data_IF_011301728159
#
_entry.id   IF_011301728159
#
_cell.length_a   1.000
_cell.length_b   1.000
_cell.length_c   1.000
_cell.angle_alpha   90.00
_cell.angle_beta   90.00
_cell.angle_gamma   90.00
#
_symmetry.space_group_name_H-M   'P 1'
#
loop_
_entity.id
_entity.type
_entity.pdbx_description
1 polymer ?
#
# COMPACT_ATOMS: atom_id res chain seq x y z
N UNK A 1 42.50 15.19 -31.89
CA UNK A 1 42.09 14.07 -31.28
C UNK A 1 41.59 13.84 -29.55
N UNK A 2 42.59 14.81 -28.87
CA UNK A 2 42.31 14.76 -27.58
C UNK A 2 40.85 15.35 -26.69
N UNK A 3 40.60 16.10 -27.57
CA UNK A 3 39.20 16.99 -27.47
C UNK A 3 37.86 16.19 -27.47
N UNK A 4 37.95 15.32 -28.29
CA UNK A 4 36.66 14.62 -28.46
C UNK A 4 36.85 13.55 -26.97
N UNK A 5 38.06 12.64 -26.95
CA UNK A 5 37.49 12.01 -25.85
C UNK A 5 37.96 12.59 -24.31
N UNK A 6 38.11 13.99 -24.36
CA UNK A 6 37.57 14.89 -23.33
C UNK A 6 35.81 14.89 -23.30
N UNK A 7 35.50 15.50 -24.29
CA UNK A 7 34.18 15.91 -24.36
C UNK A 7 33.51 14.70 -23.75
N UNK A 8 33.62 13.20 -24.93
CA UNK A 8 32.53 12.13 -24.15
C UNK A 8 33.05 11.09 -22.91
N UNK A 9 34.27 11.91 -22.13
CA UNK A 9 34.07 11.60 -20.95
C UNK A 9 33.25 12.12 -19.98
N UNK A 10 33.48 13.60 -20.31
CA UNK A 10 32.38 14.24 -19.47
C UNK A 10 31.01 14.26 -20.09
N UNK A 11 30.53 13.45 -21.29
CA UNK A 11 29.21 12.99 -21.47
C UNK A 11 28.61 12.24 -20.55
N UNK A 12 29.83 11.42 -20.54
CA UNK A 12 29.57 9.63 -19.55
C UNK A 12 29.19 10.41 -18.00
N UNK A 13 30.40 11.25 -17.48
CA UNK A 13 30.28 11.59 -16.06
C UNK A 13 28.95 12.44 -16.05
N UNK A 14 28.22 12.94 -16.69
CA UNK A 14 27.17 13.59 -16.90
C UNK A 14 25.65 13.07 -16.79
N UNK A 15 25.86 12.09 -17.62
CA UNK A 15 24.92 10.63 -17.68
C UNK A 15 25.03 9.98 -16.20
N UNK A 16 26.29 9.60 -15.83
CA UNK A 16 26.53 8.69 -14.11
C UNK A 16 26.30 9.51 -13.03
N UNK A 17 26.27 11.06 -13.21
CA UNK A 17 25.75 12.16 -12.06
C UNK A 17 24.14 11.89 -11.75
N UNK A 18 23.21 11.78 -13.24
CA UNK A 18 22.32 11.78 -13.53
C UNK A 18 21.75 10.67 -12.85
N UNK A 19 22.05 9.32 -12.62
CA UNK A 19 22.07 7.90 -12.08
C UNK A 19 21.76 8.03 -10.13
N UNK A 20 22.42 9.21 -10.23
CA UNK A 20 22.62 8.90 -8.35
C UNK A 20 21.48 10.13 -7.79
N UNK A 21 19.69 10.14 -7.70
CA UNK A 21 19.04 10.60 -6.84
C UNK A 21 18.97 9.67 -5.92
N UNK A 22 19.45 9.98 -5.05
CA UNK A 22 19.25 9.45 -3.24
C UNK A 22 17.70 9.74 -2.85
N UNK A 23 16.92 8.75 -3.69
CA UNK A 23 15.46 8.88 -3.02
C UNK A 23 15.01 8.65 -1.98
N UNK A 24 15.31 9.72 -1.21
CA UNK A 24 14.61 10.28 0.42
C UNK A 24 12.97 10.03 -0.31
N UNK A 25 12.53 8.09 0.26
CA UNK A 25 11.32 8.25 0.29
C UNK A 25 10.67 9.04 1.75
N UNK A 26 9.75 9.97 1.54
CA UNK A 26 8.84 10.77 2.17
C UNK A 26 8.80 10.55 3.55
N UNK A 27 8.32 10.88 4.39
CA UNK A 27 7.40 11.19 5.74
C UNK A 27 5.82 10.62 4.90
N UNK A 28 5.25 9.54 5.41
CA UNK A 28 3.84 9.38 5.13
C UNK A 28 2.67 10.46 5.74
N UNK A 29 1.86 11.01 5.09
CA UNK A 29 1.01 11.93 5.35
C UNK A 29 0.89 11.94 6.43
N UNK A 30 -0.02 13.01 7.65
CA UNK A 30 -0.55 13.02 8.33
C UNK A 30 -1.55 12.19 8.43
N UNK A 31 -2.44 10.89 9.78
CA UNK A 31 -2.89 10.00 10.00
C UNK A 31 -2.66 9.04 9.62
N UNK A 32 -1.83 8.89 8.41
CA UNK A 32 -1.05 7.31 8.33
C UNK A 32 0.35 6.81 8.87
N UNK A 33 -0.44 5.74 9.66
CA UNK A 33 0.40 4.74 10.25
C UNK A 33 1.03 3.45 9.40
N UNK A 34 2.50 3.54 9.75
CA UNK A 34 3.31 2.19 8.70
C UNK A 34 3.39 1.18 9.88
N UNK A 35 3.03 -0.13 9.83
CA UNK A 35 3.91 -1.24 10.36
C UNK A 35 4.84 -1.77 9.47
N UNK A 36 5.31 -3.01 10.21
CA UNK A 36 6.57 -4.40 9.42
C UNK A 36 6.33 -4.77 10.16
N UNK A 37 6.57 -6.17 9.54
CA UNK A 37 6.74 -7.84 10.71
C UNK A 37 8.42 -7.62 11.24
N UNK A 38 9.41 -7.04 10.06
CA UNK A 38 10.31 -7.43 10.53
C UNK A 38 11.05 -5.95 10.49
N UNK A 39 11.46 -5.65 12.01
CA UNK A 39 12.20 -3.92 11.90
C UNK A 39 13.51 -3.64 10.99
N UNK A 40 13.11 -2.39 10.25
CA UNK A 40 14.18 -1.88 9.26
C UNK A 40 13.81 -2.36 7.86
N UNK A 41 12.94 -3.69 7.59
CA UNK A 41 12.92 -4.39 6.46
C UNK A 41 12.29 -3.67 4.78
N UNK A 42 11.37 -2.53 6.10
CA UNK A 42 10.50 -2.10 4.90
C UNK A 42 10.51 -0.60 5.04
N UNK A 43 10.32 0.49 4.15
CA UNK A 43 10.34 1.66 3.91
C UNK A 43 8.80 2.03 3.09
N UNK A 44 7.82 3.45 3.96
CA UNK A 44 7.05 3.66 3.23
C UNK A 44 7.24 5.01 3.65
N UNK A 45 6.13 5.70 2.68
CA UNK A 45 6.13 7.48 2.33
C UNK A 45 5.49 8.31 0.45
N UNK A 46 5.83 9.23 1.10
CA UNK A 46 5.48 9.72 0.06
C UNK A 46 5.97 10.21 -1.74
N UNK A 47 5.64 9.38 -2.71
CA UNK A 47 6.44 9.08 -4.08
C UNK A 47 6.13 10.42 -4.53
N UNK A 48 7.11 11.59 -5.32
CA UNK A 48 6.81 12.03 -6.30
C UNK A 48 7.24 12.42 -7.83
N UNK A 49 7.47 11.45 -8.40
CA UNK A 49 8.08 10.77 -9.41
C UNK A 49 7.20 9.94 -10.33
N UNK A 50 6.33 8.86 -9.43
CA UNK A 50 5.56 7.58 -9.21
C UNK A 50 4.67 8.37 -8.99
N UNK A 51 3.31 8.41 -9.84
CA UNK A 51 2.07 8.84 -9.01
C UNK A 51 1.13 8.93 -10.46
N UNK A 52 0.18 8.99 -10.39
CA UNK A 52 -1.08 8.79 -10.95
C UNK A 52 -1.83 9.84 -11.02
N UNK A 53 -2.64 10.49 -10.49
CA UNK A 53 -3.07 11.47 -9.70
C UNK A 53 -2.25 12.99 -9.64
N UNK A 54 -2.09 13.63 -10.35
CA UNK A 54 -0.80 14.99 -9.72
C UNK A 54 -1.18 15.21 -7.84
N UNK A 55 -0.03 15.44 -7.34
CA UNK A 55 1.41 15.89 -7.52
C UNK A 55 1.97 14.43 -6.82
N UNK A 56 1.37 13.56 -5.96
CA UNK A 56 2.09 12.55 -5.37
C UNK A 56 1.16 11.01 -5.01
N UNK A 57 2.07 10.28 -5.07
CA UNK A 57 1.38 9.07 -4.48
C UNK A 57 1.73 8.58 -3.12
N UNK A 58 1.41 7.45 -2.10
CA UNK A 58 2.06 6.45 -1.37
C UNK A 58 2.41 5.59 -1.65
N UNK A 59 3.73 5.28 -1.18
CA UNK A 59 4.58 3.92 -1.64
C UNK A 59 5.30 2.98 -0.41
N UNK A 60 5.12 1.65 -0.80
CA UNK A 60 5.62 0.78 0.47
C UNK A 60 7.07 -0.14 -0.66
N UNK A 61 8.47 0.06 0.23
CA UNK A 61 9.03 -0.51 -0.41
C UNK A 61 10.37 -1.51 0.62
N UNK A 62 10.74 -2.64 0.12
CA UNK A 62 11.42 -4.00 0.60
C UNK A 62 12.76 -2.76 0.96
N UNK A 63 13.01 -2.92 2.12
CA UNK A 63 15.05 -2.34 1.50
C UNK A 63 15.38 -3.38 1.75
N UNK A 64 16.83 -2.74 0.88
CA UNK A 64 18.12 -3.70 0.56
C UNK A 64 18.97 -4.09 1.62
N UNK A 65 18.83 -3.74 2.64
CA UNK A 65 19.13 -4.44 3.99
C UNK A 65 19.01 -5.85 3.89
N UNK A 66 20.33 -6.35 4.00
CA UNK A 66 20.67 -7.60 4.13
C UNK A 66 20.75 -8.19 5.56
N UNK A 67 19.58 -8.02 5.89
CA UNK A 67 19.00 -9.09 7.25
C UNK A 67 18.91 -10.45 6.57
N UNK A 68 19.87 -11.45 6.99
CA UNK A 68 19.66 -12.93 7.00
C UNK A 68 18.62 -13.20 8.01
N UNK A 69 16.93 -12.80 7.37
CA UNK A 69 16.08 -13.31 8.58
C UNK A 69 15.57 -15.29 8.31
N UNK A 70 16.25 -15.79 9.35
CA UNK A 70 15.60 -17.47 9.01
C UNK A 70 14.31 -17.77 8.62
N UNK A 71 13.50 -16.14 8.80
CA UNK A 71 12.02 -16.76 8.80
C UNK A 71 11.21 -16.95 7.63
N UNK A 72 11.16 -17.67 7.30
CA UNK A 72 11.23 -17.94 5.78
C UNK A 72 9.47 -17.64 5.32
N UNK A 73 8.63 -17.24 6.18
CA UNK A 73 7.09 -16.90 5.69
C UNK A 73 6.24 -15.81 5.78
N UNK A 74 6.76 -14.93 6.58
CA UNK A 74 5.89 -13.98 7.19
C UNK A 74 6.51 -12.65 7.20
N UNK A 75 7.15 -11.99 5.90
CA UNK A 75 7.45 -11.10 5.80
C UNK A 75 7.07 -9.94 5.11
N UNK A 76 6.22 -9.23 5.57
CA UNK A 76 5.60 -7.87 5.00
C UNK A 76 5.59 -6.11 5.81
N UNK A 77 5.09 -5.32 5.08
CA UNK A 77 4.95 -4.17 5.54
C UNK A 77 3.46 -3.52 4.91
N UNK A 78 3.13 -2.60 5.74
CA UNK A 78 1.71 -2.10 5.54
C UNK A 78 1.48 -0.44 5.89
N UNK A 79 0.82 0.36 5.38
CA UNK A 79 0.10 1.55 5.76
C UNK A 79 -1.39 1.56 5.93
N UNK A 80 -2.23 2.12 7.11
CA UNK A 80 -3.43 2.32 6.95
C UNK A 80 -3.75 3.89 7.35
N UNK A 81 -4.78 4.04 7.70
CA UNK A 81 -5.60 4.79 8.18
C UNK A 81 -6.76 4.06 9.25
N UNK A 82 -6.76 4.99 10.46
CA UNK A 82 -8.23 4.58 11.54
C UNK A 82 -9.63 5.12 11.44
N UNK A 83 -10.44 4.81 10.96
CA UNK A 83 -11.43 5.62 10.40
C UNK A 83 -12.56 5.19 11.83
N UNK A 84 -12.96 5.88 12.43
CA UNK A 84 -14.09 6.17 13.24
C UNK A 84 -15.19 5.39 12.85
N UNK A 85 -15.81 3.54 13.27
CA UNK A 85 -16.73 2.79 12.47
C UNK A 85 -18.05 3.32 12.88
N UNK A 86 -18.25 4.01 13.84
CA UNK A 86 -20.17 4.59 14.29
C UNK A 86 -20.16 5.65 13.14
N UNK A 87 -19.22 6.55 12.64
CA UNK A 87 -20.17 6.86 11.21
C UNK A 87 -20.47 5.94 10.12
N UNK A 88 -19.88 4.77 10.30
CA UNK A 88 -20.18 4.08 8.92
C UNK A 88 -21.21 2.45 9.23
N UNK A 89 -22.24 2.88 10.81
CA UNK A 89 -22.85 1.90 10.93
C UNK A 89 -24.37 1.78 10.43
N UNK A 90 -24.45 0.27 10.19
CA UNK A 90 -25.35 0.18 8.85
C UNK A 90 -25.11 0.19 7.25
N UNK A 91 -24.29 1.00 7.15
CA UNK A 91 -23.66 1.28 5.96
C UNK A 91 -22.94 0.05 5.02
N UNK A 92 -23.21 0.30 3.92
CA UNK A 92 -22.61 -0.78 2.55
C UNK A 92 -21.36 0.32 1.90
N UNK A 93 -19.98 0.25 2.36
CA UNK A 93 -19.10 0.57 2.10
C UNK A 93 -18.22 0.14 0.66
N UNK A 94 -17.91 0.98 -0.01
CA UNK A 94 -17.22 0.46 -1.29
C UNK A 94 -15.52 1.41 -1.08
N UNK A 95 -14.37 0.66 -1.03
CA UNK A 95 -13.51 1.21 -0.92
C UNK A 95 -12.22 0.85 -2.05
N UNK A 96 -11.51 1.50 -2.60
CA UNK A 96 -10.91 1.73 -3.83
C UNK A 96 -9.85 2.35 -3.72
N UNK A 97 -8.64 1.97 -4.59
CA UNK A 97 -7.78 2.43 -5.06
C UNK A 97 -6.74 2.13 -6.09
N UNK A 98 -6.32 2.87 -7.08
CA UNK A 98 -4.99 2.44 -8.24
C UNK A 98 -3.76 2.18 -7.07
N UNK A 99 -3.39 1.05 -7.99
CA UNK A 99 -2.14 0.26 -7.11
C UNK A 99 -1.48 0.22 -8.34
N UNK A 100 -0.13 0.56 -8.35
CA UNK A 100 1.21 -0.06 -9.27
C UNK A 100 1.99 -0.88 -8.55
N UNK A 101 2.82 -1.80 -8.82
CA UNK A 101 3.66 -2.80 -8.64
C UNK A 101 5.14 -2.77 -9.20
N UNK A 102 6.47 -2.95 -8.47
CA UNK A 102 7.17 -3.25 -9.64
C UNK A 102 7.88 -4.70 -8.09
N UNK A 103 8.47 -5.78 -9.07
CA UNK A 103 8.84 -6.68 -9.03
C UNK A 103 8.42 -7.27 -7.47
N UNK A 104 7.14 -7.08 -7.24
CA UNK A 104 6.44 -7.75 -5.84
C UNK A 104 6.82 -9.52 -6.31
N UNK A 105 7.11 -10.05 -4.95
CA UNK A 105 7.56 -11.22 -4.99
C UNK A 105 6.30 -12.17 -3.88
N UNK A 106 5.83 -11.94 -3.44
CA UNK A 106 4.74 -11.85 -2.18
C UNK A 106 3.87 -11.87 -3.20
N UNK A 107 2.80 -10.71 -2.87
CA UNK A 107 1.60 -9.70 -2.81
C UNK A 107 1.34 -8.28 -2.04
N UNK A 108 0.45 -8.13 -3.09
CA UNK A 108 -0.10 -6.60 -2.41
C UNK A 108 -1.28 -6.65 -2.56
N UNK A 109 -1.63 -5.78 -1.65
CA UNK A 109 -3.52 -6.01 -1.73
C UNK A 109 -3.96 -4.50 -1.13
N UNK A 110 -4.78 -3.85 -1.41
CA UNK A 110 -6.04 -3.37 0.06
C UNK A 110 -7.19 -4.16 0.58
N UNK A 111 -6.80 -3.87 2.09
CA UNK A 111 -8.20 -4.17 2.78
C UNK A 111 -8.72 -3.43 3.68
N UNK A 112 -9.92 -3.57 4.26
CA UNK A 112 -10.88 -2.82 4.96
C UNK A 112 -10.59 -3.96 6.26
N UNK A 113 -9.95 -3.58 7.76
CA UNK A 113 -10.61 -4.44 8.68
C UNK A 113 -11.26 -4.00 9.78
N UNK A 114 -12.40 -4.25 10.23
CA UNK A 114 -13.58 -4.19 10.76
C UNK A 114 -14.35 -5.48 11.92
N UNK A 115 -13.71 -6.07 13.14
CA UNK A 115 -13.53 -6.90 13.46
C UNK A 115 -13.60 -8.22 13.10
N UNK A 116 -13.65 -8.27 11.17
CA UNK A 116 -12.74 -9.53 10.22
C UNK A 116 -12.22 -8.49 9.45
N UNK A 117 -11.42 -9.22 8.79
CA UNK A 117 -10.42 -8.77 7.48
C UNK A 117 -11.33 -8.94 5.99
N UNK A 118 -11.29 -7.66 5.28
CA UNK A 118 -12.14 -7.90 3.89
C UNK A 118 -10.77 -7.44 2.57
N UNK A 119 -10.27 -8.26 2.39
CA UNK A 119 -9.43 -8.11 1.20
C UNK A 119 -9.09 -8.04 0.09
N UNK A 120 -9.09 -7.41 -1.01
CA UNK A 120 -8.98 -7.11 -2.52
C UNK A 120 -8.25 -8.58 -2.82
N UNK A 121 -8.08 -8.71 -4.00
CA UNK A 121 -7.48 -9.92 -4.75
C UNK A 121 -5.78 -9.29 -4.70
N UNK A 122 -5.29 -10.44 -4.29
CA UNK A 122 -3.53 -10.07 -4.02
C UNK A 122 -2.93 -10.11 -5.77
N UNK A 123 -2.60 -9.23 -5.91
CA UNK A 123 -1.81 -8.98 -6.82
C UNK A 123 0.35 -9.23 -6.96
N UNK A 124 0.73 -9.86 -8.14
CA UNK A 124 1.86 -10.23 -7.69
C UNK A 124 2.44 -9.75 -8.92
N UNK A 125 4.07 -9.20 -8.78
CA UNK A 125 4.78 -9.04 -10.19
C UNK A 125 5.38 -7.91 -10.04
N UNK A 126 4.93 -6.79 -11.42
CA UNK A 126 5.23 -5.73 -12.00
C UNK A 126 4.03 -5.32 -12.98
N UNK A 127 3.23 -4.79 -12.38
CA UNK A 127 2.02 -4.47 -13.17
C UNK A 127 1.78 -2.38 -13.31
N UNK A 128 1.16 -2.19 -14.26
CA UNK A 128 0.91 -0.83 -14.26
C UNK A 128 -0.03 -0.29 -12.99
N UNK A 129 -0.60 0.93 -12.99
CA UNK A 129 -1.58 1.39 -12.42
C UNK A 129 -2.96 0.24 -12.79
N UNK A 130 -3.25 -0.30 -11.44
CA UNK A 130 -4.61 -0.86 -11.91
C UNK A 130 -5.60 -0.82 -10.43
N UNK A 131 -6.66 -0.72 -10.67
CA UNK A 131 -7.83 -0.36 -9.79
C UNK A 131 -8.32 -1.44 -9.17
N UNK A 132 -8.37 -1.47 -7.68
CA UNK A 132 -8.25 -2.10 -6.75
C UNK A 132 -9.74 -1.76 -5.99
N UNK A 133 -10.85 -2.81 -5.95
CA UNK A 133 -12.15 -2.50 -4.76
C UNK A 133 -12.70 -3.35 -4.06
N UNK A 134 -12.67 -3.13 -2.93
CA UNK A 134 -14.00 -3.92 -2.18
C UNK A 134 -14.72 -3.58 -1.50
N UNK A 135 -15.64 -4.26 -1.86
CA UNK A 135 -17.16 -3.52 -0.79
C UNK A 135 -17.55 -4.49 -0.30
N UNK A 136 -17.76 -4.21 1.44
CA UNK A 136 -17.99 -4.50 2.98
C UNK A 136 -19.28 -3.80 3.62
N UNK A 137 -20.35 -4.39 4.01
CA UNK A 137 -21.35 -4.40 5.38
C UNK A 137 -20.44 -3.71 6.69
N UNK A 138 -21.02 -3.01 6.79
CA UNK A 138 -21.00 -2.49 8.57
C UNK A 138 -22.52 -2.64 9.30
N UNK A 139 -22.46 -3.89 9.71
CA UNK A 139 -24.00 -4.33 10.30
C UNK A 139 -24.47 -3.01 11.53
N UNK A 140 -25.53 -2.84 11.49
CA UNK A 140 -26.03 -2.35 12.79
C UNK A 140 -25.58 -2.87 14.25
N UNK A 141 -25.21 -3.70 14.50
CA UNK A 141 -25.19 -4.26 15.91
C UNK A 141 -23.50 -5.07 15.96
N UNK A 142 -23.02 -4.44 14.74
CA UNK A 142 -21.77 -4.68 14.39
C UNK A 142 -20.21 -4.41 16.47
N UNK A 143 -19.41 -4.93 16.92
CA UNK A 143 -19.37 -4.90 17.64
C UNK A 143 -18.16 -4.14 17.96
N UNK A 144 -17.34 -4.01 16.90
CA UNK A 144 -15.89 -3.04 17.19
C UNK A 144 -15.83 -1.38 16.90
N UNK A 145 -14.96 -0.78 16.93
CA UNK A 145 -14.95 0.24 17.36
C UNK A 145 -14.24 1.55 15.95
N UNK A 146 -13.54 0.57 15.17
CA UNK A 146 -12.89 1.58 14.24
C UNK A 146 -12.56 0.32 12.83
N UNK A 147 -12.79 1.34 11.62
CA UNK A 147 -12.09 0.45 10.66
C UNK A 147 -10.97 0.75 10.04
N UNK A 148 -10.03 -0.22 10.22
CA UNK A 148 -8.75 0.05 9.53
C UNK A 148 -8.87 -0.04 7.56
N UNK A 149 -8.36 1.18 7.22
CA UNK A 149 -8.42 1.06 5.63
C UNK A 149 -6.57 1.22 5.36
N UNK A 150 -6.45 -0.02 4.06
CA UNK A 150 -5.18 -0.40 4.47
C UNK A 150 -4.48 -1.19 3.33
N UNK A 151 -3.25 -0.77 3.15
CA UNK A 151 -2.47 -1.48 2.22
C UNK A 151 -1.42 -2.31 2.32
N UNK A 152 -0.90 -3.30 1.95
CA UNK A 152 0.12 -4.02 2.50
C UNK A 152 0.99 -4.70 0.89
N UNK A 153 1.94 -4.96 1.44
CA UNK A 153 2.75 -5.78 0.49
C UNK A 153 3.89 -6.65 1.15
N UNK A 154 4.29 -7.94 0.95
CA UNK A 154 5.02 -8.83 1.17
C UNK A 154 5.94 -9.41 0.15
N UNK A 155 6.90 -9.78 1.04
CA UNK A 155 8.07 -9.39 0.41
C UNK A 155 9.26 -8.72 -0.34
N UNK A 156 9.58 -9.11 -1.51
CA UNK A 156 10.57 -8.08 -2.49
C UNK A 156 9.67 -7.06 -3.43
N UNK A 157 9.84 -6.43 -3.29
CA UNK A 157 9.50 -5.17 -4.62
C UNK A 157 9.23 -4.00 -3.96
N UNK A 158 8.05 -3.41 -4.64
CA UNK A 158 7.64 -1.90 -4.81
C UNK A 158 6.17 -1.87 -4.85
N UNK A 159 5.54 -1.16 -4.04
CA UNK A 159 4.18 -0.82 -4.06
C UNK A 159 4.02 1.04 -4.44
N UNK A 160 2.82 1.27 -4.75
CA UNK A 160 2.68 2.67 -5.28
C UNK A 160 1.14 2.53 -5.05
N UNK A 161 0.07 3.58 -4.43
CA UNK A 161 -1.18 3.92 -4.03
C UNK A 161 -1.45 5.23 -4.80
N UNK A 162 -2.73 5.35 -5.35
CA UNK A 162 -3.22 6.43 -5.58
C UNK A 162 -4.74 6.65 -5.55
N UNK A 163 -4.81 7.57 -5.76
CA UNK A 163 -6.54 8.17 -5.97
C UNK A 163 -7.62 7.01 -5.15
N UNK A 164 -7.40 7.30 -3.75
CA UNK A 164 -7.72 6.17 -2.86
C UNK A 164 -9.36 7.09 -2.46
N UNK A 165 -10.32 6.39 -2.44
CA UNK A 165 -11.68 6.45 -2.75
C UNK A 165 -12.15 5.48 -1.25
N UNK A 166 -13.40 6.22 -0.88
CA UNK A 166 -13.98 5.46 0.17
C UNK A 166 -15.40 6.09 -0.20
N UNK A 167 -16.69 4.98 -0.27
CA UNK A 167 -17.65 5.46 -0.70
C UNK A 167 -18.74 4.66 0.08
N UNK A 168 -20.24 5.23 0.57
CA UNK A 168 -21.25 4.66 0.92
C UNK A 168 -21.67 4.45 -0.26
N UNK A 169 -22.00 3.47 -0.36
CA UNK A 169 -22.65 3.03 -1.40
C UNK A 169 -24.38 2.24 -1.19
N UNK A 170 -24.70 2.38 -0.42
CA UNK A 170 -26.39 1.57 0.08
C UNK A 170 -25.77 1.68 1.90
N UNK A 171 -26.99 0.95 2.04
CA UNK A 171 -26.95 0.38 3.13
C UNK A 171 -26.55 -1.31 3.62
N UNK A 172 -26.06 -1.38 4.91
CA UNK A 172 -25.78 -3.12 4.90
C UNK A 172 -26.76 -3.78 4.72
N UNK A 173 -26.43 -4.86 4.50
CA UNK A 173 -27.34 -6.42 4.04
C UNK A 173 -27.75 -6.15 6.11
N UNK A 174 -29.00 -6.95 6.12
CA UNK A 174 -29.79 -7.57 7.43
C UNK A 174 -28.41 -8.68 7.63
N UNK A 175 -28.00 -8.36 8.92
CA UNK A 175 -27.13 -10.12 9.34
C UNK A 175 -28.07 -10.57 10.20
N UNK A 176 -28.18 -11.71 10.48
CA UNK A 176 -29.29 -12.72 11.08
C UNK A 176 -28.46 -13.46 12.04
N UNK A 177 -27.90 -13.05 13.05
CA UNK A 177 -27.18 -14.19 13.97
C UNK A 177 -28.18 -14.75 14.19
N UNK A 178 -27.80 -16.28 13.48
CA UNK A 178 -28.55 -17.32 14.58
C UNK A 178 -27.77 -17.70 15.88
N UNK A 179 -28.44 -18.01 16.94
CA UNK A 179 -27.18 -18.55 17.88
C UNK A 179 -27.23 -19.82 17.27
N UNK A 180 -25.79 -20.78 17.21
CA UNK A 180 -25.67 -22.02 17.23
C UNK A 180 -26.14 -22.18 18.48
N UNK A 181 -26.99 -22.92 18.93
CA UNK A 181 -27.92 -23.71 20.10
C UNK A 181 -26.99 -25.30 20.62
N UNK A 182 -25.85 -24.69 21.36
CA UNK A 182 -25.38 -26.30 21.91
C UNK A 182 -25.73 -26.86 22.44
#
# INVERSE_FOLDING_TARGET
MMGIFLKKLLLSLILCLLSFKSYALDVLPEYWVFWEHETHNYRAGVDRETYLSKPESLSIQKTLVNTHSGRKHNNGAGIYQIINLEKYVGKKIRFSAYVKTQNVTGYAYIYARSGKVYPSKGIRGTNDWMKLVLEFDIPENHPGQSIHMAFSMFKKGRMWIDDIKWEVIGKAAPIFYEPILE
#
